data_IF_068832603410
#
_entry.id   IF_068832603410
#
_cell.length_a   1.000
_cell.length_b   1.000
_cell.length_c   1.000
_cell.angle_alpha   90.00
_cell.angle_beta   90.00
_cell.angle_gamma   90.00
#
_symmetry.space_group_name_H-M   'P 1'
#
loop_
_entity.id
_entity.type
_entity.pdbx_description
1 polymer ?
#
# COMPACT_ATOMS: atom_id res chain seq x y z
N UNK A 1 7.80 11.60 -21.81
CA UNK A 1 9.20 11.56 -20.63
C UNK A 1 8.24 11.07 -19.49
N UNK A 2 8.39 9.87 -18.99
CA UNK A 2 7.63 9.25 -17.56
C UNK A 2 8.15 10.09 -16.24
N UNK A 3 7.46 10.96 -16.08
CA UNK A 3 8.02 11.82 -14.34
C UNK A 3 7.66 11.00 -13.36
N UNK A 4 8.85 10.29 -12.85
CA UNK A 4 8.47 9.39 -11.52
C UNK A 4 7.80 10.60 -10.36
N UNK A 5 6.96 9.98 -9.86
CA UNK A 5 6.06 10.21 -8.64
C UNK A 5 6.99 10.34 -7.78
N UNK A 6 6.97 11.32 -7.04
CA UNK A 6 7.93 11.34 -5.24
C UNK A 6 7.21 10.28 -4.82
N UNK A 7 5.70 10.22 -4.37
CA UNK A 7 5.26 8.42 -4.01
C UNK A 7 5.85 7.39 -4.49
N UNK A 8 6.07 7.24 -5.98
CA UNK A 8 6.73 5.80 -6.50
C UNK A 8 8.23 6.00 -6.27
N UNK A 9 9.15 6.82 -6.20
CA UNK A 9 10.42 6.91 -5.37
C UNK A 9 10.43 6.60 -3.82
N UNK A 10 9.40 6.70 -3.09
CA UNK A 10 9.22 6.36 -1.79
C UNK A 10 9.01 4.58 -1.75
N UNK A 11 7.96 4.62 -2.68
CA UNK A 11 7.85 2.88 -2.54
C UNK A 11 9.07 1.83 -3.21
N UNK A 12 9.92 2.46 -3.72
CA UNK A 12 10.89 1.64 -4.50
C UNK A 12 11.67 1.61 -3.25
N UNK A 13 11.87 1.89 -1.96
CA UNK A 13 12.81 2.07 -0.98
C UNK A 13 12.31 0.33 -0.04
N UNK A 14 10.18 -0.22 -0.54
CA UNK A 14 9.51 -0.86 0.07
C UNK A 14 10.17 -1.92 -0.87
N UNK A 15 10.79 -3.30 -0.69
CA UNK A 15 11.13 -4.42 -1.19
C UNK A 15 10.02 -5.25 -1.09
N UNK A 16 9.33 -5.37 -2.54
CA UNK A 16 8.49 -6.22 -3.03
C UNK A 16 8.51 -7.78 -2.20
N UNK A 17 9.00 -8.32 -2.92
CA UNK A 17 9.39 -9.64 -2.28
C UNK A 17 9.75 -10.03 -1.03
N UNK A 18 10.00 -9.31 -0.09
CA UNK A 18 10.30 -9.73 1.67
C UNK A 18 8.42 -9.01 1.97
N UNK A 19 7.82 -8.35 1.49
CA UNK A 19 6.44 -8.00 1.58
C UNK A 19 5.96 -9.16 1.12
N UNK A 20 5.61 -9.61 0.26
CA UNK A 20 4.88 -10.75 -0.34
C UNK A 20 5.69 -12.14 1.00
N UNK A 21 6.55 -12.62 1.16
CA UNK A 21 7.12 -13.22 1.74
C UNK A 21 6.37 -13.33 3.03
N UNK A 22 6.10 -12.41 3.64
CA UNK A 22 5.76 -11.63 5.27
C UNK A 22 4.26 -11.91 5.13
N UNK A 23 3.33 -11.37 4.02
CA UNK A 23 2.29 -11.99 3.61
C UNK A 23 1.97 -13.41 3.73
N UNK A 24 2.78 -14.14 3.00
CA UNK A 24 2.50 -15.33 2.72
C UNK A 24 2.67 -16.39 4.29
N UNK A 25 3.86 -15.65 4.86
CA UNK A 25 4.39 -16.64 6.15
C UNK A 25 3.18 -16.20 7.62
N UNK A 26 2.33 -15.03 7.24
CA UNK A 26 0.97 -14.43 8.15
C UNK A 26 -0.16 -14.88 7.93
N UNK A 27 -0.17 -15.53 7.04
CA UNK A 27 -1.60 -15.67 6.00
C UNK A 27 -2.49 -14.43 5.80
N UNK A 28 -2.00 -13.76 5.84
CA UNK A 28 -2.70 -11.87 6.01
C UNK A 28 -3.02 -11.69 4.29
N UNK A 29 -3.58 -12.65 3.35
CA UNK A 29 -4.29 -12.55 2.34
C UNK A 29 -5.21 -13.91 2.28
N UNK A 30 -5.56 -14.38 3.96
CA UNK A 30 -6.61 -15.66 3.48
C UNK A 30 -8.05 -15.27 3.44
N UNK A 31 -8.49 -13.90 3.63
CA UNK A 31 -10.04 -13.41 3.53
C UNK A 31 -10.42 -12.42 2.87
N UNK A 32 -8.70 -12.16 1.82
CA UNK A 32 -8.83 -11.43 1.12
C UNK A 32 -9.46 -11.55 -0.15
N UNK A 33 -10.91 -10.84 -0.69
CA UNK A 33 -11.58 -10.83 -1.84
C UNK A 33 -10.88 -10.19 -2.93
N UNK A 34 -11.16 -8.60 -2.63
CA UNK A 34 -10.72 -8.06 -3.74
C UNK A 34 -9.46 -6.45 -3.63
N UNK A 35 -9.30 -6.70 -1.94
CA UNK A 35 -8.37 -5.42 -1.84
C UNK A 35 -7.15 -6.49 -1.33
N UNK A 36 -5.86 -6.42 -2.00
CA UNK A 36 -4.51 -7.68 -2.07
C UNK A 36 -3.86 -7.18 -0.99
N UNK A 37 -3.29 -7.15 -0.39
CA UNK A 37 -2.44 -6.87 0.69
C UNK A 37 -1.05 -5.85 0.20
N UNK A 38 -0.54 -6.16 -0.88
CA UNK A 38 0.34 -5.07 -1.24
C UNK A 38 -0.61 -3.67 -1.69
N UNK A 39 -1.71 -4.04 -2.43
CA UNK A 39 -2.84 -2.83 -2.62
C UNK A 39 -2.78 -1.80 -1.15
N UNK A 40 -3.55 -2.65 -0.41
CA UNK A 40 -3.63 -2.12 1.76
C UNK A 40 -2.53 -1.81 1.99
N UNK A 41 -1.51 -1.87 1.95
CA UNK A 41 -0.01 -1.58 2.52
C UNK A 41 0.19 -0.20 1.46
N UNK A 42 0.00 -0.06 0.26
CA UNK A 42 0.37 1.01 -0.55
C UNK A 42 -0.37 2.15 -0.21
N UNK A 43 -1.77 1.83 0.19
CA UNK A 43 -2.71 2.79 0.53
C UNK A 43 -2.22 3.81 1.71
N UNK A 44 -2.22 2.34 2.64
CA UNK A 44 -1.80 2.84 3.96
C UNK A 44 -0.59 3.67 3.91
N UNK A 45 0.59 3.64 3.11
CA UNK A 45 1.29 4.51 3.46
C UNK A 45 1.12 5.73 2.88
N UNK A 46 0.50 5.75 1.76
CA UNK A 46 -0.16 7.03 1.25
C UNK A 46 -1.30 7.57 2.24
N UNK A 47 -1.68 7.00 2.94
CA UNK A 47 -2.84 7.99 3.43
C UNK A 47 -1.95 8.61 4.91
N UNK A 48 -0.58 7.54 5.36
CA UNK A 48 0.32 8.63 6.49
C UNK A 48 0.88 9.49 5.83
N UNK A 49 1.18 9.62 4.23
CA UNK A 49 2.09 10.82 3.85
C UNK A 49 1.17 11.77 3.60
N UNK A 50 -0.38 11.33 3.19
CA UNK A 50 -0.95 12.54 2.67
C UNK A 50 -2.20 13.40 4.40
N UNK A 51 -1.83 12.49 5.45
CA UNK A 51 -1.98 12.48 6.55
C UNK A 51 -3.54 11.95 6.83
N UNK A 52 -3.65 11.19 6.21
CA UNK A 52 -5.35 11.20 5.92
C UNK A 52 -5.63 10.14 7.54
N UNK A 53 -6.26 10.09 8.25
CA UNK A 53 -6.55 9.31 9.09
C UNK A 53 -7.22 7.73 9.12
N UNK A 54 -7.69 7.55 8.18
CA UNK A 54 -7.91 6.21 7.79
C UNK A 54 -8.50 5.96 6.50
N UNK A 55 -8.33 4.50 5.79
CA UNK A 55 -8.39 4.24 4.35
C UNK A 55 -10.12 4.91 3.79
N UNK A 56 -10.84 5.02 5.06
CA UNK A 56 -12.20 5.86 4.19
C UNK A 56 -12.03 7.08 3.74
N UNK A 57 -11.26 8.07 4.75
CA UNK A 57 -10.89 9.55 4.22
C UNK A 57 -10.45 9.75 2.98
N UNK A 58 -9.52 8.64 3.27
CA UNK A 58 -9.10 8.49 1.67
C UNK A 58 -10.13 7.76 0.16
N UNK A 59 -10.79 7.41 0.46
CA UNK A 59 -11.80 7.04 -0.30
C UNK A 59 -13.02 8.09 -0.56
N UNK A 60 -12.87 8.90 0.65
CA UNK A 60 -13.71 10.17 0.52
C UNK A 60 -13.27 11.14 0.11
N UNK A 61 -12.41 11.70 0.43
CA UNK A 61 -11.18 12.69 0.03
C UNK A 61 -11.05 12.87 -1.69
N UNK A 62 -10.83 11.95 -2.36
CA UNK A 62 -10.78 12.08 -4.21
C UNK A 62 -12.65 12.28 -4.98
#
# INVERSE_FOLDING_TARGET
MYSITTFQELMKGLPRAAFDQAVARHNAAKYTKHFKPWNHMTAMVYAQASGAPSLRALETGF
#
